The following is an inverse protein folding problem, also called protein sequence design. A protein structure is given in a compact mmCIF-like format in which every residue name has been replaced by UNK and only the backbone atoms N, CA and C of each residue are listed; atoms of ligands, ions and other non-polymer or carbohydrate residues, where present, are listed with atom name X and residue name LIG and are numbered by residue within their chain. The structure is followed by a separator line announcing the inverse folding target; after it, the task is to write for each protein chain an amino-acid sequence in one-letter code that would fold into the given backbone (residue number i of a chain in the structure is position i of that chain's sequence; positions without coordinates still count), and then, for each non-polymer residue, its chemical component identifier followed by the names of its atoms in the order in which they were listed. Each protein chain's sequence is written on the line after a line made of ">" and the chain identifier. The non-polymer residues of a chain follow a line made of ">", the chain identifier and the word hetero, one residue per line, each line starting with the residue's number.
data_IF_115682306828
#
_entry.id   IF_115682306828
#
_cell.length_a   1.000
_cell.length_b   1.000
_cell.length_c   1.000
_cell.angle_alpha   90.00
_cell.angle_beta   90.00
_cell.angle_gamma   90.00
#
_symmetry.space_group_name_H-M   'P 1'
#
loop_
_entity.id
_entity.type
_entity.pdbx_description
1 polymer ?
#
# COMPACT_ATOMS: atom_id res chain seq x y z
N UNK A 1 24.74 1.47 -9.35
CA UNK A 1 23.52 0.83 -10.05
C UNK A 1 23.05 0.21 -8.89
N UNK A 2 21.50 0.14 -9.35
CA UNK A 2 20.39 -1.03 -8.30
C UNK A 2 20.63 -2.32 -8.35
N UNK A 3 20.99 -3.25 -7.61
CA UNK A 3 21.02 -4.30 -7.64
C UNK A 3 19.82 -5.28 -8.18
N UNK A 4 20.24 -6.14 -9.30
CA UNK A 4 18.81 -6.99 -9.75
C UNK A 4 17.69 -7.36 -8.26
N UNK A 5 18.08 -7.53 -7.24
CA UNK A 5 16.98 -8.03 -6.37
C UNK A 5 16.31 -6.82 -5.79
N UNK A 6 16.98 -5.29 -5.64
CA UNK A 6 16.69 -4.26 -5.06
C UNK A 6 15.64 -3.83 -6.01
N UNK A 7 16.07 -4.26 -7.34
CA UNK A 7 14.86 -3.66 -8.13
C UNK A 7 13.68 -4.24 -8.26
N UNK A 8 13.46 -5.57 -8.33
CA UNK A 8 12.67 -6.88 -7.82
C UNK A 8 12.02 -6.46 -6.38
N UNK A 9 12.30 -5.92 -5.55
CA UNK A 9 11.64 -5.53 -4.58
C UNK A 9 10.91 -4.11 -4.45
N UNK A 10 11.63 -3.16 -5.34
CA UNK A 10 10.89 -1.87 -5.82
C UNK A 10 9.71 -2.14 -6.91
N UNK A 11 10.29 -2.98 -7.71
CA UNK A 11 8.96 -3.46 -8.49
C UNK A 11 7.48 -4.21 -8.03
N UNK A 12 8.16 -5.16 -6.62
CA UNK A 12 6.97 -5.74 -5.60
C UNK A 12 6.41 -4.41 -4.48
N UNK A 13 6.93 -3.64 -4.55
CA UNK A 13 6.57 -2.30 -3.77
C UNK A 13 5.31 -1.67 -4.81
N UNK A 14 5.63 -1.45 -5.76
CA UNK A 14 4.56 -0.81 -6.77
C UNK A 14 3.55 -1.53 -7.19
N UNK A 15 3.71 -2.99 -7.53
CA UNK A 15 2.93 -3.82 -7.65
C UNK A 15 1.36 -4.20 -6.20
N UNK A 16 2.16 -3.99 -5.11
CA UNK A 16 1.38 -3.74 -3.80
C UNK A 16 0.78 -2.57 -3.97
N UNK A 17 1.20 -1.47 -4.44
CA UNK A 17 0.58 -0.19 -4.03
C UNK A 17 -0.75 -0.32 -5.19
N UNK A 18 -0.19 -0.66 -6.90
CA UNK A 18 -1.40 -0.65 -7.67
C UNK A 18 -2.39 -1.83 -7.04
N UNK A 19 -2.24 -2.64 -6.82
CA UNK A 19 -3.36 -3.06 -6.29
C UNK A 19 -3.87 -2.95 -5.18
N UNK A 20 -3.40 -2.17 -4.08
CA UNK A 20 -4.04 -2.18 -2.70
C UNK A 20 -4.44 -0.49 -3.46
N UNK A 21 -4.46 0.41 -4.66
CA UNK A 21 -5.06 1.82 -5.68
C UNK A 21 -6.54 1.18 -5.82
N UNK A 22 -6.02 -0.08 -7.20
CA UNK A 22 -7.37 -0.89 -7.98
C UNK A 22 -8.10 -1.96 -7.72
N UNK A 23 -7.46 -2.21 -6.57
CA UNK A 23 -8.04 -4.31 -6.13
C UNK A 23 -9.56 -4.13 -6.07
N UNK A 24 -10.36 -2.92 -5.44
CA UNK A 24 -11.95 -2.79 -5.55
C UNK A 24 -12.41 -2.96 -6.67
N UNK A 25 -11.84 -2.76 -7.96
CA UNK A 25 -12.18 -2.68 -9.38
C UNK A 25 -12.37 -4.18 -10.26
N UNK A 26 -12.19 -5.34 -9.22
CA UNK A 26 -12.03 -6.92 -9.37
C UNK A 26 -13.33 -6.94 -9.38
N UNK A 27 -13.85 -7.83 -10.17
CA UNK A 27 -15.48 -8.81 -9.54
C UNK A 27 -15.33 -9.70 -8.38
N UNK A 28 -16.42 -9.91 -7.86
CA UNK A 28 -16.44 -10.27 -6.99
C UNK A 28 -15.61 -11.81 -6.87
N UNK A 29 -15.14 -12.54 -5.92
CA UNK A 29 -15.21 -11.93 -4.63
C UNK A 29 -13.72 -10.91 -4.20
N UNK A 30 -13.20 -10.36 -5.84
CA UNK A 30 -12.08 -8.98 -5.52
C UNK A 30 -12.66 -8.28 -4.28
N UNK A 31 -13.45 -7.78 -4.38
CA UNK A 31 -13.30 -6.96 -3.13
C UNK A 31 -13.45 -7.50 -1.62
N UNK A 32 -13.46 -8.35 -1.59
CA UNK A 32 -13.39 -9.15 -0.67
C UNK A 32 -11.71 -9.03 0.06
N UNK A 33 -11.48 -10.24 -0.70
CA UNK A 33 -9.66 -10.37 -0.75
C UNK A 33 -8.87 -8.72 -0.88
N UNK A 34 -9.27 -7.46 -1.91
CA UNK A 34 -9.15 -6.19 -1.25
C UNK A 34 -9.34 -5.66 0.10
N UNK A 35 -10.44 -5.82 0.86
CA UNK A 35 -10.48 -5.56 2.16
C UNK A 35 -9.42 -6.01 2.68
N UNK A 36 -9.53 -7.56 2.99
CA UNK A 36 -8.41 -8.18 3.73
C UNK A 36 -7.45 -8.01 4.05
N UNK A 37 -6.57 -7.27 2.53
CA UNK A 37 -5.40 -6.97 1.94
C UNK A 37 -5.15 -5.47 2.97
N UNK A 38 -6.01 -4.55 2.45
CA UNK A 38 -5.90 -2.93 3.49
C UNK A 38 -6.17 -3.04 4.78
N UNK A 39 -6.76 -3.91 4.65
CA UNK A 39 -6.66 -4.39 6.51
C UNK A 39 -5.41 -4.81 7.04
N UNK A 40 -4.59 -5.86 6.46
CA UNK A 40 -3.27 -6.50 7.01
C UNK A 40 -2.10 -5.44 6.61
N UNK A 41 -2.22 -4.67 5.43
CA UNK A 41 -1.33 -3.59 5.21
C UNK A 41 -1.15 -2.58 6.29
N UNK A 42 -2.38 -2.02 6.74
CA UNK A 42 -2.37 -1.01 7.85
C UNK A 42 -2.51 -1.79 9.25
N UNK A 43 -2.30 -2.90 9.30
CA UNK A 43 -2.10 -3.41 10.57
C UNK A 43 -0.65 -4.17 10.46
N UNK A 44 0.26 -4.07 9.55
CA UNK A 44 1.32 -4.02 9.37
C UNK A 44 2.53 -3.10 9.50
N UNK A 45 1.57 -1.99 8.92
CA UNK A 45 2.20 -0.89 9.28
C UNK A 45 2.12 -0.32 10.73
N UNK A 46 0.95 -0.67 11.64
CA UNK A 46 0.69 0.36 12.84
C UNK A 46 1.75 -1.03 13.64
N UNK A 47 2.13 -1.90 13.70
CA UNK A 47 3.07 -2.67 14.38
C UNK A 47 4.40 -2.66 13.66
N UNK A 48 4.76 -2.43 12.78
CA UNK A 48 6.08 -2.06 12.37
C UNK A 48 6.85 -0.92 12.01
N UNK A 49 6.27 0.27 11.87
CA UNK A 49 6.35 1.26 11.86
C UNK A 49 6.78 1.99 10.61
N UNK A 50 6.30 1.10 9.26
CA UNK A 50 7.15 1.05 8.11
C UNK A 50 7.00 -0.27 6.88
N UNK A 51 7.18 0.02 6.07
CA UNK A 51 6.50 -1.20 4.96
C UNK A 51 8.14 -2.27 5.33
N UNK A 52 7.92 -3.34 5.00
CA UNK A 52 8.57 -4.18 5.14
C UNK A 52 9.88 -4.24 3.81
N UNK A 53 9.11 -4.50 2.91
CA UNK A 53 9.72 -4.43 1.74
C UNK A 53 10.43 -3.02 1.17
N UNK A 54 10.49 -1.79 1.92
CA UNK A 54 11.50 -0.93 1.92
C UNK A 54 12.80 -1.30 2.78
N UNK A 55 12.62 -2.25 3.98
CA UNK A 55 13.48 -2.22 4.91
C UNK A 55 14.36 -3.50 3.80
N UNK A 56 14.02 -4.38 2.64
CA UNK A 56 14.21 -5.37 2.34
C UNK A 56 14.78 -4.68 0.91
N UNK A 57 14.54 -3.66 0.34
CA UNK A 57 15.11 -2.50 -0.57
C UNK A 57 16.58 -1.92 -0.04
N UNK A 58 16.46 -1.30 1.47
CA UNK A 58 17.53 -0.77 2.25
C UNK A 58 18.80 -1.78 2.07
N UNK A 59 18.52 -3.20 2.55
CA UNK A 59 18.80 -4.30 2.82
C UNK A 59 20.51 -4.79 1.33
N UNK A 60 19.40 -4.73 0.33
CA UNK A 60 19.82 -5.06 -1.46
C UNK A 60 20.51 -4.30 -1.68
N UNK A 61 20.52 -2.95 -1.25
CA UNK A 61 21.12 -1.48 -2.13
C UNK A 61 22.52 -1.14 -0.71
N UNK A 62 22.78 -2.04 0.15
CA UNK A 62 23.61 -1.68 1.03
C UNK A 62 23.39 -0.18 2.10
N UNK A 63 22.23 0.39 2.24
CA UNK A 63 21.97 1.24 2.54
C UNK A 63 22.06 1.50 4.20
N UNK A 64 22.72 2.56 4.94
CA UNK A 64 22.76 2.49 6.61
C UNK A 64 21.30 2.25 6.62
N UNK A 65 21.30 1.69 7.72
CA UNK A 65 19.99 1.61 8.33
C UNK A 65 19.41 2.99 8.97
N UNK A 66 20.45 3.97 9.29
CA UNK A 66 20.13 5.39 9.29
C UNK A 66 19.78 6.44 7.85
N UNK A 67 19.42 5.75 7.30
CA UNK A 67 19.42 6.49 5.90
C UNK A 67 17.97 6.37 5.67
N UNK A 68 16.79 7.00 5.67
CA UNK A 68 15.28 6.62 5.86
C UNK A 68 15.12 7.03 4.07
N UNK A 69 14.19 5.56 4.05
CA UNK A 69 13.79 5.79 2.72
C UNK A 69 11.99 5.33 2.89
N UNK A 70 11.47 6.07 2.62
CA UNK A 70 9.93 5.82 3.01
C UNK A 70 9.51 5.94 1.03
N UNK A 71 8.84 4.79 0.70
CA UNK A 71 8.42 4.83 -0.80
C UNK A 71 7.04 5.46 -0.94
N UNK A 72 6.57 5.10 0.26
CA UNK A 72 4.89 6.62 0.11
C UNK A 72 4.86 7.64 -0.17
N UNK A 73 6.19 8.34 0.78
CA UNK A 73 6.80 9.74 0.60
C UNK A 73 7.12 10.24 -0.32
N UNK A 74 8.52 8.88 -0.83
CA UNK A 74 9.42 9.17 -2.41
C UNK A 74 7.79 8.96 -4.02
N UNK A 75 7.25 8.30 -3.41
CA UNK A 75 5.81 8.65 -4.45
C UNK A 75 5.10 9.66 -4.79
N UNK A 76 4.49 9.71 -3.80
CA UNK A 76 4.10 11.22 -3.44
C UNK A 76 4.74 12.46 -3.76
N UNK A 77 5.64 12.78 -3.47
CA UNK A 77 6.74 13.82 -3.89
C UNK A 77 6.71 13.53 -5.39
N UNK A 78 7.03 12.01 -5.90
CA UNK A 78 7.40 11.97 -7.37
C UNK A 78 5.87 12.23 -8.40
N UNK A 79 4.57 12.32 -7.50
CA UNK A 79 3.76 12.44 -8.26
C UNK A 79 3.19 14.24 -8.06
N UNK A 80 3.78 14.98 -7.31
CA UNK A 80 3.55 16.01 -7.53
C UNK A 80 3.47 16.64 -5.70
N UNK A 81 3.40 15.89 -5.12
CA UNK A 81 3.56 16.26 -3.13
C UNK A 81 4.70 16.31 -2.74
N UNK A 82 5.38 17.82 -3.32
CA UNK A 82 7.16 17.71 -3.40
C UNK A 82 7.21 18.31 -1.81
N UNK A 83 6.51 18.91 -1.21
CA UNK A 83 6.98 19.14 0.69
C UNK A 83 6.23 18.35 1.89
N UNK A 84 5.65 16.96 0.96
CA UNK A 84 5.06 15.96 1.98
C UNK A 84 6.64 15.81 3.10
N UNK A 85 6.53 15.39 4.26
CA UNK A 85 6.77 15.13 5.31
C UNK A 85 6.38 13.10 5.47
N UNK A 86 6.58 12.53 6.47
CA UNK A 86 6.55 11.57 6.70
C UNK A 86 5.26 10.86 7.31
N UNK A 87 5.21 11.67 8.15
CA UNK A 87 3.90 12.23 8.85
C UNK A 87 2.75 12.35 8.03
N UNK A 88 2.77 13.06 7.29
CA UNK A 88 1.97 13.74 5.47
C UNK A 88 1.50 12.53 5.13
N UNK A 89 2.66 12.18 4.64
CA UNK A 89 2.71 10.39 3.71
C UNK A 89 1.96 9.09 4.24
N UNK A 90 2.19 9.46 6.15
CA UNK A 90 1.36 8.32 6.52
C UNK A 90 0.14 8.43 6.88
N UNK A 91 -0.42 9.93 7.23
CA UNK A 91 -1.76 10.24 7.43
C UNK A 91 -2.49 10.19 5.62
N UNK A 92 -1.91 10.82 4.12
CA UNK A 92 -2.63 10.39 3.09
C UNK A 92 -2.69 8.82 2.95
N UNK A 93 -1.44 7.70 3.51
CA UNK A 93 -2.06 6.63 2.94
C UNK A 93 -3.10 6.17 4.41
N UNK A 94 -3.13 5.99 5.40
CA UNK A 94 -3.94 5.88 6.28
C UNK A 94 -5.59 6.61 5.74
N UNK A 95 -5.95 7.53 5.45
CA UNK A 95 -7.08 8.24 4.96
C UNK A 95 -6.88 7.55 3.32
N UNK A 96 -6.44 7.24 2.24
CA UNK A 96 -6.49 6.56 1.64
C UNK A 96 -7.25 4.71 1.92
N UNK A 97 -6.35 4.18 2.16
CA UNK A 97 -6.70 2.65 3.05
C UNK A 97 -8.28 2.75 3.82
N UNK A 98 -8.12 3.72 4.45
CA UNK A 98 -9.64 3.88 5.08
C UNK A 98 -10.51 3.90 3.73
N UNK A 99 -10.71 4.92 3.11
CA UNK A 99 -11.67 5.06 1.77
C UNK A 99 -11.79 4.19 0.94
N UNK A 100 -10.76 3.86 0.52
CA UNK A 100 -10.78 2.17 -0.30
C UNK A 100 -11.56 1.12 0.79
N UNK A 101 -11.04 0.76 1.74
CA UNK A 101 -12.07 -0.17 2.26
C UNK A 101 -13.85 -0.06 2.83
N UNK A 102 -13.73 1.36 3.00
CA UNK A 102 -15.27 1.43 2.83
C UNK A 102 -15.73 1.39 1.36
N UNK A 103 -15.24 1.95 0.53
CA UNK A 103 -15.53 2.01 -1.05
C UNK A 103 -15.80 -0.19 -0.82
N UNK A 104 -14.96 -0.97 -0.73
CA UNK A 104 -15.11 -2.47 -0.57
C UNK A 104 -16.42 -2.68 0.10
N UNK A 105 -16.79 -2.95 1.34
CA UNK A 105 -17.63 -2.86 2.29
C UNK A 105 -18.75 -2.27 1.36
N UNK A 106 -19.24 -1.30 0.86
CA UNK A 106 -20.20 -1.00 0.36
C UNK A 106 -20.65 -2.21 -1.35
N UNK A 107 -19.55 -2.54 -1.97
CA UNK A 107 -19.71 -3.67 -3.03
C UNK A 107 -19.68 -5.08 -2.43
N UNK A 108 -19.39 -5.36 -1.38
CA UNK A 108 -19.50 -6.67 -0.96
C UNK A 108 -20.78 -6.80 0.07
N UNK A 109 -21.28 -5.53 0.45
CA UNK A 109 -23.06 -5.75 1.24
C UNK A 109 -23.91 -5.62 -0.15
N UNK A 110 -23.88 -4.86 -1.21
CA UNK A 110 -24.44 -4.72 -2.51
C UNK A 110 -24.88 -6.32 -2.84
N UNK A 111 -23.57 -6.86 -3.06
CA UNK A 111 -23.63 -8.41 -3.80
C UNK A 111 -24.12 -9.23 -2.83
N UNK A 112 -23.97 -9.10 -1.51
CA UNK A 112 -24.65 -10.08 -0.63
C UNK A 112 -26.39 -9.75 -0.67
N UNK A 113 -26.85 -8.71 -0.61
CA UNK A 113 -28.30 -8.11 -0.54
C UNK A 113 -28.94 -8.66 -1.93
N UNK A 114 -28.17 -9.23 -3.65
CA UNK A 114 -28.53 -9.59 -4.79
C UNK A 114 -28.49 -10.93 -4.06
N UNK A 115 -27.74 -11.55 -3.86
CA UNK A 115 -27.88 -12.80 -3.25
C UNK A 115 -29.04 -13.54 -2.65
N UNK A 116 -29.25 -12.84 -1.54
CA UNK A 116 -30.33 -12.86 -0.96
C UNK A 116 -32.40 -12.78 -1.15
N UNK A 117 -31.93 -11.92 -2.57
CA UNK A 117 -33.32 -11.41 -3.58
C UNK A 117 -33.53 -12.79 -4.03
#
# INVERSE_FOLDING_TARGET
>A
MRSAAANAVYLLHIIVFVYGSAGWMLPMPGPAFHLVFLLGVRYHWHVTGGCILTKWEKHFLDMPTEEERHFTRNLLRSMGLRHIDDEGAYKVLTAGLGALAAMDTVFIFSALLEALN
#
